data_IF_113770627646
#
_entry.id   IF_113770627646
#
_cell.length_a   1.000
_cell.length_b   1.000
_cell.length_c   1.000
_cell.angle_alpha   90.00
_cell.angle_beta   90.00
_cell.angle_gamma   90.00
#
_symmetry.space_group_name_H-M   'P 1'
#
loop_
_entity.id
_entity.type
_entity.pdbx_description
1 polymer ?
#
# COMPACT_ATOMS: atom_id res chain seq x y z
N UNK A 1 -32.25 6.41 -22.01
CA UNK A 1 -31.90 6.26 -20.63
C UNK A 1 -32.58 5.12 -19.47
N UNK A 2 -32.32 4.68 -19.12
CA UNK A 2 -32.72 3.84 -18.05
C UNK A 2 -32.32 4.33 -16.85
N UNK A 3 -33.20 4.49 -15.55
CA UNK A 3 -33.05 4.99 -14.52
C UNK A 3 -33.06 3.87 -13.30
N UNK A 4 -32.46 3.69 -12.13
CA UNK A 4 -33.03 1.92 -11.64
C UNK A 4 -32.89 3.24 -10.30
N UNK A 5 -34.11 2.69 -9.57
CA UNK A 5 -34.32 3.33 -8.08
C UNK A 5 -34.44 2.14 -7.22
N UNK A 6 -34.23 2.28 -5.92
CA UNK A 6 -35.01 1.55 -4.74
C UNK A 6 -36.52 2.18 -4.62
N UNK A 7 -37.24 0.98 -4.17
CA UNK A 7 -38.23 0.91 -3.69
C UNK A 7 -38.58 0.06 -2.07
N UNK A 8 -39.28 0.94 -1.22
CA UNK A 8 -39.94 -0.16 0.06
C UNK A 8 -40.80 -0.95 -0.76
N UNK A 9 -40.59 -2.21 -0.43
CA UNK A 9 -41.60 -3.10 -0.78
C UNK A 9 -43.53 -3.21 -0.14
N UNK A 10 -42.68 -2.41 1.18
CA UNK A 10 -44.14 -2.18 2.17
C UNK A 10 -45.05 -1.17 1.46
N UNK A 11 -44.45 -0.33 1.41
CA UNK A 11 -44.94 1.64 1.36
C UNK A 11 -45.30 1.92 0.03
N UNK A 12 -44.06 1.16 -0.84
CA UNK A 12 -43.85 1.49 -2.06
C UNK A 12 -43.37 3.21 -2.74
N UNK A 13 -42.79 3.75 -1.45
CA UNK A 13 -42.36 4.83 -1.33
C UNK A 13 -40.69 4.32 -2.62
N UNK A 14 -40.94 5.99 -3.15
CA UNK A 14 -39.31 5.98 -3.46
C UNK A 14 -38.27 6.02 -2.13
N UNK A 15 -37.36 5.24 -1.88
CA UNK A 15 -36.53 5.67 -0.35
C UNK A 15 -34.83 6.30 -0.82
N UNK A 16 -34.78 7.60 -2.34
CA UNK A 16 -34.04 8.30 -2.35
C UNK A 16 -33.34 8.25 -2.44
N UNK A 17 -32.09 7.20 -2.07
CA UNK A 17 -30.70 6.87 -2.06
C UNK A 17 -30.45 5.47 -2.10
N UNK A 18 -29.12 5.27 -2.72
CA UNK A 18 -28.83 4.24 -2.64
C UNK A 18 -27.81 3.28 -1.36
N UNK A 19 -28.38 2.17 -1.06
CA UNK A 19 -27.83 1.25 -0.10
C UNK A 19 -26.31 0.95 -0.34
N UNK A 20 -25.74 1.43 0.09
CA UNK A 20 -23.89 0.95 0.11
C UNK A 20 -23.65 0.11 1.04
N UNK A 21 -23.69 -1.06 0.48
CA UNK A 21 -22.91 -2.22 1.54
C UNK A 21 -21.51 -2.00 1.65
N UNK A 22 -21.11 -1.15 2.84
CA UNK A 22 -19.45 -1.04 2.92
C UNK A 22 -19.31 -2.47 3.31
N UNK A 23 -18.68 -3.49 2.80
CA UNK A 23 -18.12 -4.36 3.57
C UNK A 23 -16.87 -3.63 3.91
N UNK A 24 -16.46 -4.11 5.51
CA UNK A 24 -15.19 -4.21 6.02
C UNK A 24 -13.98 -4.26 5.24
N UNK A 25 -13.04 -3.61 5.26
CA UNK A 25 -11.23 -3.73 4.44
C UNK A 25 -11.45 -5.42 4.69
N UNK A 26 -10.57 -6.73 3.82
CA UNK A 26 -10.38 -7.51 4.13
C UNK A 26 -9.06 -7.16 4.80
N UNK A 27 -8.98 -7.63 6.01
CA UNK A 27 -7.39 -7.83 6.46
C UNK A 27 -6.52 -9.36 5.84
N UNK A 28 -5.56 -8.95 5.53
CA UNK A 28 -4.84 -10.29 4.38
C UNK A 28 -4.53 -10.87 6.22
N UNK A 29 -4.71 -12.44 5.58
CA UNK A 29 -3.96 -13.07 6.53
C UNK A 29 -2.88 -12.92 7.03
N UNK A 30 -1.98 -12.46 6.26
CA UNK A 30 -0.85 -11.86 6.69
C UNK A 30 -0.58 -10.64 7.21
N UNK A 31 -0.35 -10.76 8.54
CA UNK A 31 -0.14 -9.36 9.87
C UNK A 31 0.90 -8.33 8.91
N UNK A 32 1.62 -8.48 8.82
CA UNK A 32 2.65 -7.62 8.00
C UNK A 32 2.77 -7.87 6.63
N UNK A 33 1.96 -7.13 5.29
CA UNK A 33 2.39 -7.56 4.41
C UNK A 33 1.92 -6.43 3.51
N UNK A 34 2.91 -5.97 2.66
CA UNK A 34 2.83 -4.92 1.09
C UNK A 34 2.05 -5.76 0.29
N UNK A 35 1.17 -4.96 -0.82
CA UNK A 35 0.86 -5.15 -2.16
C UNK A 35 1.70 -3.75 -2.92
N UNK A 36 1.60 -4.37 -3.98
CA UNK A 36 2.58 -3.62 -5.23
C UNK A 36 2.25 -3.92 -6.21
N UNK A 37 2.27 -2.81 -7.38
CA UNK A 37 1.54 -3.04 -8.73
C UNK A 37 2.93 -3.82 -9.54
N UNK A 38 2.26 -4.76 -10.18
CA UNK A 38 3.33 -5.83 -10.37
C UNK A 38 4.38 -5.11 -12.02
N UNK A 39 3.74 -3.79 -12.35
CA UNK A 39 4.56 -2.92 -13.40
C UNK A 39 5.15 -2.30 -12.99
N UNK A 40 5.00 -1.45 -11.80
CA UNK A 40 6.37 -1.22 -11.11
C UNK A 40 7.91 -1.69 -10.83
N UNK A 41 7.37 -3.60 -10.92
CA UNK A 41 8.79 -4.22 -10.34
C UNK A 41 9.36 -3.82 -11.97
N UNK A 42 8.82 -4.23 -12.75
CA UNK A 42 9.97 -3.61 -13.70
C UNK A 42 10.01 -2.53 -14.21
N UNK A 43 9.86 -1.52 -13.80
CA UNK A 43 10.34 -0.18 -13.91
C UNK A 43 11.42 0.00 -12.69
N UNK A 44 11.31 -0.84 -11.55
CA UNK A 44 12.64 -0.86 -10.58
C UNK A 44 13.54 -1.63 -11.13
N UNK A 45 13.73 -2.75 -11.41
CA UNK A 45 14.39 -3.51 -11.58
C UNK A 45 15.54 -3.27 -13.35
N UNK A 46 14.80 -1.54 -14.20
CA UNK A 46 15.61 -1.44 -14.93
C UNK A 46 16.24 0.01 -14.46
N UNK A 47 15.57 0.92 -13.85
CA UNK A 47 15.65 1.92 -13.11
C UNK A 47 17.35 1.86 -12.15
N UNK A 48 16.93 0.85 -10.96
CA UNK A 48 17.98 0.90 -10.02
C UNK A 48 19.05 0.06 -9.77
N UNK A 49 20.25 0.48 -9.23
CA UNK A 49 21.29 -0.61 -9.05
C UNK A 49 21.14 -1.37 -7.91
N UNK A 50 21.94 -2.10 -7.73
CA UNK A 50 22.20 -2.88 -6.25
C UNK A 50 21.85 -2.56 -5.16
N UNK A 51 22.57 -1.77 -5.27
CA UNK A 51 22.35 -1.00 -3.56
C UNK A 51 21.23 -0.02 -3.12
N UNK A 52 20.60 0.63 -4.54
CA UNK A 52 19.44 0.97 -4.19
C UNK A 52 18.35 -0.44 -4.28
N UNK A 53 17.89 -0.81 -4.59
CA UNK A 53 16.96 -1.50 -4.68
C UNK A 53 17.29 -2.26 -3.30
N UNK A 54 18.66 -2.50 -2.46
CA UNK A 54 18.62 -3.03 -1.43
C UNK A 54 17.90 -2.50 0.07
N UNK A 55 18.54 -1.21 -0.37
CA UNK A 55 17.61 0.08 0.47
C UNK A 55 16.05 -0.24 0.30
N UNK A 56 15.87 0.02 -0.88
CA UNK A 56 14.39 0.09 -1.18
C UNK A 56 13.76 -0.99 -0.82
N UNK A 57 14.20 -2.27 -0.74
CA UNK A 57 13.61 -3.20 0.09
C UNK A 57 13.58 -3.80 1.24
N UNK A 58 14.88 -2.58 2.23
CA UNK A 58 14.60 -2.34 3.76
C UNK A 58 13.66 -1.26 4.02
N UNK A 59 13.32 -0.69 3.27
CA UNK A 59 12.57 0.34 3.51
C UNK A 59 10.64 -0.03 3.05
N UNK A 60 10.47 -1.24 2.09
CA UNK A 60 9.38 -2.01 1.89
C UNK A 60 8.63 -3.08 2.95
N UNK A 61 9.88 -3.15 3.83
CA UNK A 61 9.53 -4.03 4.98
C UNK A 61 9.21 -3.51 5.91
N UNK A 62 9.39 -2.08 6.01
CA UNK A 62 9.39 -1.24 7.23
C UNK A 62 7.96 -0.12 6.92
N UNK A 63 7.24 -0.72 5.87
CA UNK A 63 6.23 0.13 5.66
C UNK A 63 5.22 -0.06 6.83
N UNK A 64 4.58 1.14 7.27
CA UNK A 64 3.68 1.27 8.19
C UNK A 64 2.43 1.74 7.62
N UNK A 65 1.16 1.03 7.61
CA UNK A 65 -0.05 1.18 7.36
C UNK A 65 -1.09 2.57 7.03
N UNK A 66 -0.64 3.08 9.21
CA UNK A 66 -1.26 3.97 9.43
C UNK A 66 -0.09 5.15 10.09
N UNK A 67 1.14 5.41 9.78
CA UNK A 67 1.84 6.53 10.32
C UNK A 67 2.99 6.60 9.18
N UNK A 68 3.61 7.92 9.29
CA UNK A 68 4.70 8.49 8.41
C UNK A 68 5.89 7.92 9.10
N UNK A 69 6.49 6.94 8.02
CA UNK A 69 7.70 6.08 8.44
C UNK A 69 9.04 6.90 8.62
N UNK A 70 9.12 7.30 9.59
CA UNK A 70 10.44 7.66 10.39
C UNK A 70 11.58 6.81 10.68
N UNK A 71 12.10 6.27 8.91
CA UNK A 71 12.94 4.87 9.23
C UNK A 71 14.54 5.94 9.39
N UNK A 72 15.33 5.60 10.45
CA UNK A 72 16.82 6.46 10.41
C UNK A 72 17.44 5.63 9.37
N UNK A 73 18.01 6.41 8.41
CA UNK A 73 19.21 5.96 7.56
C UNK A 73 20.26 5.01 8.41
N UNK A 74 20.40 5.14 9.84
CA UNK A 74 21.79 4.21 10.28
C UNK A 74 20.83 3.14 10.55
N UNK A 75 19.47 3.07 10.96
CA UNK A 75 19.06 1.87 11.01
C UNK A 75 18.94 0.58 10.16
N UNK A 76 18.54 1.26 8.56
CA UNK A 76 18.84 0.80 7.62
C UNK A 76 20.44 0.43 7.18
N UNK A 77 21.04 1.15 7.61
CA UNK A 77 22.50 0.79 7.01
C UNK A 77 23.04 -0.19 8.24
N UNK A 78 22.67 -0.71 8.93
CA UNK A 78 23.18 -1.79 10.37
C UNK A 78 22.18 -2.46 9.74
N UNK A 79 20.74 -2.65 9.36
CA UNK A 79 20.21 -3.77 8.77
C UNK A 79 20.47 -4.65 7.41
N UNK A 80 21.11 -4.03 6.47
CA UNK A 80 21.71 -3.89 5.70
C UNK A 80 23.23 -3.94 5.47
N UNK A 81 23.73 -3.90 6.53
CA UNK A 81 25.41 -4.39 6.78
C UNK A 81 26.03 -3.12 5.56
N UNK A 82 26.00 -2.31 5.99
CA UNK A 82 26.06 -1.03 4.56
C UNK A 82 26.76 -0.19 5.27
N UNK A 83 27.81 0.74 4.99
CA UNK A 83 27.62 1.58 5.37
C UNK A 83 27.06 3.16 5.20
N UNK A 84 26.68 4.10 6.18
CA UNK A 84 25.93 5.18 5.91
C UNK A 84 25.79 5.77 4.71
N UNK A 85 26.92 6.05 4.54
CA UNK A 85 27.49 6.75 3.45
C UNK A 85 27.11 6.37 2.06
N UNK A 86 26.76 5.06 2.07
CA UNK A 86 26.09 4.25 0.88
C UNK A 86 24.49 3.91 0.65
N UNK A 87 23.87 4.08 2.03
CA UNK A 87 22.47 4.17 2.15
C UNK A 87 22.41 5.78 1.81
N UNK A 88 23.13 6.49 2.37
CA UNK A 88 22.71 7.91 1.68
C UNK A 88 22.85 8.32 0.36
N UNK A 89 23.25 7.77 -0.56
CA UNK A 89 23.78 7.78 -1.77
C UNK A 89 23.03 7.03 -2.76
N UNK A 90 22.38 5.82 -2.02
CA UNK A 90 21.24 5.62 -3.32
C UNK A 90 20.46 6.40 -3.07
#
# INVERSE_FOLDING_TARGET
MRRVTQIDQESGEELGGFVAVIRPKQKSSFQRHFTMNQAALITIANELNHDQIRVLMALLADLDYENYIQVAQIDIADALKMQKTNVSRA
#
